data_IF_327148734053
#
_entry.id   IF_327148734053
#
_cell.length_a   1.000
_cell.length_b   1.000
_cell.length_c   1.000
_cell.angle_alpha   90.00
_cell.angle_beta   90.00
_cell.angle_gamma   90.00
#
_symmetry.space_group_name_H-M   'P 1'
#
loop_
_entity.id
_entity.type
_entity.pdbx_description
1 polymer ?
#
# COMPACT_ATOMS: atom_id res chain seq x y z
N UNK A 1 18.41 7.57 -6.45
CA UNK A 1 18.32 6.87 -4.79
C UNK A 1 17.43 7.25 -4.51
N UNK A 2 16.20 7.27 -4.63
CA UNK A 2 14.83 7.16 -3.75
C UNK A 2 14.47 5.31 -3.41
N UNK A 3 14.77 4.90 -3.55
CA UNK A 3 14.62 2.99 -3.52
C UNK A 3 14.79 3.20 -2.33
N UNK A 4 13.71 2.50 -1.29
CA UNK A 4 13.95 2.00 -0.05
C UNK A 4 13.21 3.66 1.18
N UNK A 5 12.25 4.42 0.93
CA UNK A 5 11.89 5.31 1.84
C UNK A 5 10.88 4.32 2.34
N UNK A 6 10.78 3.18 3.60
CA UNK A 6 10.29 2.44 4.42
C UNK A 6 9.87 1.23 4.23
N UNK A 7 9.70 0.52 5.21
CA UNK A 7 9.84 -0.86 5.28
C UNK A 7 9.27 -1.65 4.45
N UNK A 8 9.11 -3.33 4.66
CA UNK A 8 8.78 -4.16 3.94
C UNK A 8 6.90 -4.04 3.94
N UNK A 9 6.45 -3.77 2.57
CA UNK A 9 5.31 -3.68 2.23
C UNK A 9 4.24 -4.74 3.00
N UNK A 10 5.14 -6.09 2.95
CA UNK A 10 4.54 -7.36 3.19
C UNK A 10 4.31 -7.77 4.35
N UNK A 11 5.46 -6.78 5.21
CA UNK A 11 5.07 -6.66 6.76
C UNK A 11 4.17 -5.76 7.31
N UNK A 12 4.32 -5.04 6.70
CA UNK A 12 3.00 -4.09 7.20
C UNK A 12 1.56 -4.92 6.82
N UNK A 13 1.33 -5.59 5.74
CA UNK A 13 0.43 -6.12 5.50
C UNK A 13 -0.12 -7.18 6.59
N UNK A 14 1.00 -8.08 6.93
CA UNK A 14 0.97 -9.04 8.03
C UNK A 14 0.88 -8.75 9.18
N UNK A 15 1.30 -6.91 9.30
CA UNK A 15 0.72 -7.08 11.00
C UNK A 15 -0.92 -6.65 11.10
N UNK A 16 -1.55 -6.03 9.74
CA UNK A 16 -2.31 -5.56 9.50
C UNK A 16 -3.56 -7.26 9.79
N UNK A 17 -3.32 -8.00 9.33
CA UNK A 17 -3.73 -9.68 9.64
C UNK A 17 -3.55 -9.82 11.06
N UNK A 18 -2.71 -9.57 11.76
CA UNK A 18 -2.65 -10.01 13.03
C UNK A 18 -3.38 -8.78 13.62
N UNK A 19 -3.14 -7.97 13.53
CA UNK A 19 -4.70 -6.94 14.30
C UNK A 19 -5.92 -7.33 14.35
N UNK A 20 -6.17 -7.79 12.52
CA UNK A 20 -7.88 -8.24 12.11
C UNK A 20 -7.92 -9.39 13.24
N UNK A 21 -7.48 -10.53 13.34
CA UNK A 21 -7.35 -11.33 14.23
C UNK A 21 -7.52 -11.54 15.74
N UNK A 22 -6.94 -10.45 16.25
CA UNK A 22 -7.22 -9.83 17.22
C UNK A 22 -8.24 -9.03 17.92
N UNK A 23 -9.57 -8.96 16.63
CA UNK A 23 -10.16 -7.76 16.76
C UNK A 23 -9.87 -6.58 16.48
N UNK A 24 -8.28 -5.84 16.75
CA UNK A 24 -8.29 -4.93 16.33
C UNK A 24 -8.21 -4.01 15.05
N UNK A 25 -9.68 -3.94 14.73
CA UNK A 25 -9.85 -3.53 12.99
C UNK A 25 -9.65 -2.40 13.14
N UNK A 26 -9.73 -1.73 13.90
CA UNK A 26 -8.83 0.64 13.76
C UNK A 26 -7.49 -0.19 13.23
N UNK A 27 -6.52 -1.15 14.23
CA UNK A 27 -4.99 -0.91 14.33
C UNK A 27 -4.73 -1.50 12.29
N UNK A 28 -5.64 -2.82 12.39
CA UNK A 28 -5.67 -3.26 11.20
C UNK A 28 -5.71 -2.77 10.11
N UNK A 29 -7.01 -1.85 10.02
CA UNK A 29 -7.02 -0.82 8.91
C UNK A 29 -5.96 0.04 8.41
N UNK A 30 -5.43 0.77 9.73
CA UNK A 30 -3.92 1.42 9.62
C UNK A 30 -3.07 1.09 9.11
N UNK A 31 -2.80 -0.51 9.37
CA UNK A 31 -1.67 -1.26 8.42
C UNK A 31 -1.65 -1.36 6.70
N UNK A 32 -3.01 -1.53 6.91
CA UNK A 32 -3.30 -1.72 5.60
C UNK A 32 -3.28 -0.48 4.78
N UNK A 33 -3.36 0.48 5.07
CA UNK A 33 -3.57 1.83 4.56
C UNK A 33 -1.74 1.92 4.06
N UNK A 34 -0.61 1.71 5.25
CA UNK A 34 0.11 1.94 4.99
C UNK A 34 1.15 0.93 4.00
N UNK A 35 0.51 -0.01 4.28
CA UNK A 35 0.81 -0.83 3.10
C UNK A 35 0.83 -1.07 1.60
N UNK A 36 -0.61 -0.38 1.37
CA UNK A 36 -0.99 0.17 0.19
C UNK A 36 -0.24 1.09 -0.32
N UNK A 37 -0.17 2.23 0.59
CA UNK A 37 0.75 3.43 0.23
C UNK A 37 2.29 3.27 -0.51
N UNK A 38 2.62 1.85 -0.12
CA UNK A 38 3.83 1.23 -0.35
C UNK A 38 3.74 0.27 -1.90
N UNK A 39 2.44 0.16 -2.21
CA UNK A 39 2.50 -0.63 -3.65
C UNK A 39 2.39 -1.75 -2.97
N UNK A 40 1.99 -1.84 -1.87
CA UNK A 40 1.36 -3.50 -2.10
C UNK A 40 -0.31 -4.33 -2.36
N UNK A 41 -0.79 -4.45 -3.43
CA UNK A 41 -1.70 -4.97 -4.31
C UNK A 41 -2.50 -5.85 -2.96
N UNK A 42 -2.43 -6.51 -2.07
CA UNK A 42 -3.65 -7.07 -1.34
C UNK A 42 -3.97 -6.24 -0.40
N UNK A 43 -3.27 -5.20 -0.39
CA UNK A 43 -4.04 -4.42 1.22
C UNK A 43 -5.27 -3.51 0.37
N UNK A 44 -5.09 -3.06 -0.81
CA UNK A 44 -6.59 -2.27 -0.93
C UNK A 44 -7.76 -3.38 -0.65
N UNK A 45 -7.58 -4.71 -1.12
CA UNK A 45 -8.59 -5.88 -1.04
C UNK A 45 -9.05 -6.29 0.15
N UNK A 46 -7.82 -6.24 1.30
CA UNK A 46 -8.19 -6.45 2.73
C UNK A 46 -9.22 -4.92 3.17
N UNK A 47 -8.64 -3.85 2.57
CA UNK A 47 -9.46 -2.48 2.91
C UNK A 47 -10.86 -2.29 2.76
N UNK A 48 -10.73 -2.93 1.16
CA UNK A 48 -12.10 -3.26 0.29
C UNK A 48 -13.24 -4.17 1.02
N UNK A 49 -12.65 -5.37 1.58
CA UNK A 49 -13.11 -6.10 2.69
C UNK A 49 -13.95 -5.68 3.73
N UNK A 50 -13.09 -4.97 4.83
CA UNK A 50 -13.37 -4.11 5.37
C UNK A 50 -14.55 -3.26 5.54
N UNK A 51 -14.08 -2.50 4.38
CA UNK A 51 -15.28 -1.21 4.32
C UNK A 51 -17.10 -1.82 4.02
N UNK A 52 -16.55 -3.16 3.20
CA UNK A 52 -18.33 -3.70 2.95
C UNK A 52 -18.47 -4.43 4.21
N UNK A 53 -17.61 -4.63 5.13
CA UNK A 53 -18.11 -5.07 6.36
C UNK A 53 -18.32 -3.76 7.53
N UNK A 54 -18.53 -2.99 6.75
CA UNK A 54 -18.80 -1.32 7.70
C UNK A 54 -17.63 -1.08 8.80
N UNK A 55 -16.56 -1.62 8.45
CA UNK A 55 -15.36 -0.99 9.68
C UNK A 55 -14.91 0.35 9.01
N UNK A 56 -14.47 -0.01 7.67
CA UNK A 56 -13.61 1.16 7.12
C UNK A 56 -14.79 2.12 5.78
N UNK A 57 -14.54 3.38 6.18
CA UNK A 57 -14.56 4.13 5.51
C UNK A 57 -14.65 4.08 3.87
N UNK A 58 -15.77 4.97 3.45
CA UNK A 58 -15.43 4.56 2.06
C UNK A 58 -14.21 5.58 1.49
N UNK A 59 -14.13 6.77 2.20
CA UNK A 59 -12.84 8.00 2.40
C UNK A 59 -11.65 6.84 2.05
N UNK A 60 -11.17 5.77 3.18
CA UNK A 60 -10.31 5.47 3.52
C UNK A 60 -10.24 4.45 2.12
N UNK A 61 -11.09 3.39 1.78
CA UNK A 61 -11.17 2.56 0.54
C UNK A 61 -10.36 3.29 -0.41
N UNK A 62 -10.79 4.45 -1.06
CA UNK A 62 -10.46 5.48 -1.53
C UNK A 62 -9.22 5.80 -1.56
N UNK A 63 -8.56 6.33 -0.51
CA UNK A 63 -7.33 6.62 -0.15
C UNK A 63 -6.27 5.48 0.00
N UNK A 64 -6.83 4.13 0.03
CA UNK A 64 -6.06 2.98 -0.16
C UNK A 64 -5.99 3.14 -2.15
N UNK A 65 -6.66 2.96 -2.24
CA UNK A 65 -6.67 3.07 -4.01
C UNK A 65 -5.50 3.70 -4.43
N UNK A 66 -5.57 5.48 -4.13
CA UNK A 66 -5.24 6.40 -4.96
C UNK A 66 -3.69 6.06 -4.23
N UNK A 67 -3.43 5.22 -2.65
CA UNK A 67 -2.13 5.87 -2.68
C UNK A 67 -1.17 4.73 -3.37
N UNK A 68 -2.17 3.29 -3.52
CA UNK A 68 -1.23 2.20 -4.17
C UNK A 68 -1.04 2.57 -5.19
N UNK A 69 -2.11 3.34 -6.25
CA UNK A 69 -1.90 3.70 -7.58
C UNK A 69 -0.47 4.67 -7.76
N UNK A 70 -0.46 5.63 -6.80
CA UNK A 70 0.79 6.91 -6.83
C UNK A 70 2.03 5.91 -6.69
N UNK A 71 2.28 5.19 -5.72
CA UNK A 71 3.37 4.28 -5.93
C UNK A 71 3.52 3.21 -6.60
N UNK A 72 2.38 2.95 -7.61
CA UNK A 72 3.21 1.89 -8.84
C UNK A 72 3.76 2.91 -9.59
N UNK A 73 2.87 4.31 -9.94
CA UNK A 73 3.67 5.10 -11.07
C UNK A 73 4.72 6.17 -10.78
N UNK A 74 5.49 5.75 -9.40
CA UNK A 74 6.39 6.33 -9.05
C UNK A 74 7.54 5.18 -9.23
N UNK A 75 7.17 3.96 -9.18
CA UNK A 75 8.46 2.72 -9.54
C UNK A 75 8.65 2.65 -10.67
N UNK A 76 7.08 3.02 -12.02
CA UNK A 76 7.80 3.02 -13.36
C UNK A 76 8.21 4.02 -13.90
N UNK A 77 8.25 5.17 -12.96
CA UNK A 77 8.83 6.29 -13.31
C UNK A 77 10.13 6.47 -13.44
N UNK A 78 10.60 5.49 -12.19
CA UNK A 78 12.38 5.46 -11.62
C UNK A 78 12.85 4.48 -12.84
N UNK A 79 12.20 3.60 -13.11
CA UNK A 79 12.53 2.34 -13.84
C UNK A 79 13.07 2.64 -15.33
N UNK A 80 12.06 3.98 -15.72
CA UNK A 80 12.17 4.64 -17.38
C UNK A 80 13.39 5.65 -16.92
N UNK A 81 13.31 6.52 -15.89
CA UNK A 81 14.79 7.49 -15.85
C UNK A 81 15.77 6.86 -15.75
N UNK A 82 16.07 5.55 -15.12
CA UNK A 82 17.23 4.89 -15.14
C UNK A 82 17.52 4.18 -16.82
N UNK A 83 16.88 3.70 -17.26
CA UNK A 83 16.70 3.38 -18.49
C UNK A 83 17.32 4.21 -19.47
N UNK A 84 16.67 5.26 -19.17
CA UNK A 84 16.77 6.53 -20.04
C UNK A 84 18.65 6.81 -20.12
N UNK A 85 19.29 7.35 -18.65
CA UNK A 85 20.20 7.31 -18.31
C UNK A 85 21.53 6.53 -18.81
N UNK A 86 21.13 5.29 -18.94
CA UNK A 86 21.51 4.25 -19.52
C UNK A 86 22.10 4.10 -20.90
N UNK A 87 20.77 4.65 -21.48
CA UNK A 87 21.00 4.62 -22.86
C UNK A 87 21.61 5.93 -23.29
N UNK A 88 22.02 6.72 -22.59
CA UNK A 88 22.89 8.13 -23.21
C UNK A 88 24.54 8.38 -22.83
N UNK A 89 24.72 7.31 -22.01
CA UNK A 89 26.38 6.78 -21.63
C UNK A 89 26.65 6.26 -23.13
#
# INVERSE_FOLDING_TARGET
EKAAMQGCPLSRHKLGCVEGQKRNHGRALRHFLISAKMGYKDSPERIKDMFMAGIATKEQYAEALKGYQDAVEEMKSHDRDEASALRKS
#
